data_IF_697286555288
#
_entry.id   IF_697286555288
#
_cell.length_a   1.000
_cell.length_b   1.000
_cell.length_c   1.000
_cell.angle_alpha   90.00
_cell.angle_beta   90.00
_cell.angle_gamma   90.00
#
_symmetry.space_group_name_H-M   'P 1'
#
loop_
_entity.id
_entity.type
_entity.pdbx_description
1 polymer ?
#
# COMPACT_ATOMS: atom_id res chain seq x y z
N UNK A 1 -11.60 3.66 6.61
CA UNK A 1 -11.87 3.87 4.79
C UNK A 1 -12.98 3.36 4.20
N UNK A 2 -14.14 3.03 4.93
CA UNK A 2 -15.92 2.74 4.41
C UNK A 2 -15.82 1.78 3.20
N UNK A 3 -15.21 0.64 3.72
CA UNK A 3 -15.25 -0.54 2.50
C UNK A 3 -16.86 -1.56 2.77
N UNK A 4 -17.70 -0.79 1.89
CA UNK A 4 -18.27 -1.48 1.86
C UNK A 4 -19.41 -1.64 -0.03
N UNK A 5 -19.76 -2.61 -0.24
CA UNK A 5 -20.28 -2.30 -1.69
C UNK A 5 -21.40 -1.08 -1.92
N UNK A 6 -21.67 -0.49 -2.79
CA UNK A 6 -22.17 0.36 -2.93
C UNK A 6 -23.69 0.09 -3.15
N UNK A 7 -24.01 -0.99 -3.74
CA UNK A 7 -25.68 -1.40 -4.08
C UNK A 7 -25.89 -2.40 -3.30
N UNK A 8 -25.17 -3.35 -2.67
CA UNK A 8 -25.39 -4.63 -1.45
C UNK A 8 -25.25 -4.15 -0.05
N UNK A 9 -24.37 -3.09 0.03
CA UNK A 9 -24.35 -2.44 1.27
C UNK A 9 -22.93 -3.53 2.09
N UNK A 10 -22.70 -4.68 1.53
CA UNK A 10 -21.67 -6.05 1.82
C UNK A 10 -20.50 -5.24 2.34
N UNK A 11 -20.09 -6.21 3.26
CA UNK A 11 -18.77 -5.14 3.95
C UNK A 11 -17.44 -5.83 2.91
N UNK A 12 -16.59 -4.93 2.65
CA UNK A 12 -15.52 -5.33 2.02
C UNK A 12 -14.29 -6.59 2.96
N UNK A 13 -13.63 -7.28 2.35
CA UNK A 13 -12.53 -8.33 3.15
C UNK A 13 -11.54 -6.81 3.10
N UNK A 14 -10.91 -6.56 4.10
CA UNK A 14 -9.68 -5.44 4.39
C UNK A 14 -8.64 -6.49 4.75
N UNK A 15 -7.23 -6.37 4.48
CA UNK A 15 -6.08 -6.60 4.74
C UNK A 15 -5.18 -5.57 4.85
N UNK A 16 -3.77 -6.39 5.09
CA UNK A 16 -2.46 -5.20 5.08
C UNK A 16 -1.70 -4.94 3.71
N UNK A 17 -1.31 -3.92 3.82
CA UNK A 17 -0.45 -4.00 2.27
C UNK A 17 0.21 -5.05 1.83
N UNK A 18 -0.13 -5.46 0.55
CA UNK A 18 1.12 -6.64 0.25
C UNK A 18 1.69 -6.72 -0.85
N UNK A 19 2.97 -6.40 -0.49
CA UNK A 19 4.32 -5.50 -0.80
C UNK A 19 4.61 -6.57 -2.28
N UNK A 20 4.36 -7.87 -1.82
CA UNK A 20 4.65 -9.36 -2.84
C UNK A 20 3.72 -8.99 -3.70
N UNK A 21 2.57 -8.96 -3.63
CA UNK A 21 1.66 -8.75 -5.09
C UNK A 21 1.67 -7.51 -5.81
N UNK A 22 2.21 -6.69 -5.03
CA UNK A 22 2.03 -5.37 -5.63
C UNK A 22 3.22 -5.23 -6.62
N UNK A 23 4.63 -5.70 -5.89
CA UNK A 23 5.84 -5.97 -6.91
C UNK A 23 5.55 -6.21 -8.30
N UNK A 24 5.17 -7.80 -8.23
CA UNK A 24 4.36 -8.49 -9.23
C UNK A 24 3.79 -7.81 -10.45
N UNK A 25 2.75 -6.98 -9.64
CA UNK A 25 1.73 -6.26 -10.19
C UNK A 25 2.49 -5.40 -11.14
N UNK A 26 3.68 -4.52 -11.01
CA UNK A 26 4.68 -3.40 -10.82
C UNK A 26 5.49 -4.49 -12.05
N UNK A 27 5.80 -5.81 -11.90
CA UNK A 27 6.75 -6.06 -13.15
C UNK A 27 5.82 -6.40 -14.72
N UNK A 28 4.80 -7.29 -13.71
CA UNK A 28 4.02 -7.95 -14.89
C UNK A 28 2.84 -6.56 -16.13
N UNK A 29 3.06 -5.40 -14.98
CA UNK A 29 2.63 -4.32 -16.46
C UNK A 29 3.44 -3.01 -16.54
N UNK A 30 4.60 -3.51 -16.47
CA UNK A 30 5.20 -2.21 -16.60
C UNK A 30 5.21 -0.65 -16.02
N UNK A 31 4.37 -1.13 -14.59
CA UNK A 31 4.63 0.26 -13.96
C UNK A 31 5.54 0.99 -13.70
N UNK A 32 5.37 2.09 -14.17
CA UNK A 32 6.78 2.98 -13.60
C UNK A 32 6.42 3.72 -12.28
N UNK A 33 5.44 3.69 -12.04
CA UNK A 33 5.03 4.65 -10.59
C UNK A 33 3.59 4.57 -10.45
N UNK A 34 3.48 4.45 -8.81
CA UNK A 34 2.00 4.31 -8.68
C UNK A 34 1.34 5.06 -8.01
N UNK A 35 -0.18 5.07 -8.01
CA UNK A 35 -0.98 6.39 -7.31
C UNK A 35 -1.28 5.72 -5.88
N UNK A 36 -0.82 6.11 -4.58
CA UNK A 36 -0.93 5.60 -3.15
C UNK A 36 -2.12 6.39 -2.86
N UNK A 37 -3.23 5.81 -2.27
CA UNK A 37 -4.17 6.17 -2.37
C UNK A 37 -4.92 5.91 -0.23
N UNK A 38 -5.52 6.66 0.16
CA UNK A 38 -6.61 6.41 1.60
C UNK A 38 -5.20 5.84 2.83
N UNK A 39 -4.44 6.92 2.62
CA UNK A 39 -3.18 6.65 3.71
C UNK A 39 -3.87 7.33 4.75
N UNK A 40 -4.84 8.56 5.13
CA UNK A 40 -5.79 8.49 6.18
C UNK A 40 -6.38 7.66 6.87
N UNK A 41 -6.60 6.57 6.18
CA UNK A 41 -7.39 5.11 7.07
C UNK A 41 -6.43 4.36 7.86
N UNK A 42 -5.12 4.30 7.71
CA UNK A 42 -4.09 4.19 8.55
C UNK A 42 -3.69 5.44 9.56
N UNK A 43 -4.49 6.53 9.72
CA UNK A 43 -4.17 7.60 10.79
C UNK A 43 -4.38 6.97 12.07
N UNK A 44 -3.70 6.78 13.64
CA UNK A 44 -3.92 6.75 14.76
C UNK A 44 -3.32 5.42 15.13
N UNK A 45 -3.29 4.72 14.33
CA UNK A 45 -2.64 3.18 14.23
C UNK A 45 -1.15 3.17 15.07
N UNK A 46 -1.22 2.22 16.24
CA UNK A 46 0.32 2.23 17.06
C UNK A 46 1.55 1.55 16.08
N UNK A 47 0.84 0.14 15.33
CA UNK A 47 1.91 -0.44 14.50
C UNK A 47 1.06 -0.76 12.75
N UNK A 48 1.63 -0.80 11.71
CA UNK A 48 1.61 -1.02 10.69
C UNK A 48 2.17 -2.36 10.52
N UNK A 49 1.59 -3.30 9.68
CA UNK A 49 2.38 -4.23 8.59
C UNK A 49 1.99 -4.25 7.49
N UNK A 50 3.24 -4.66 6.84
CA UNK A 50 3.51 -4.86 5.30
C UNK A 50 4.17 -6.31 4.65
N UNK A 51 3.35 -6.83 4.12
CA UNK A 51 3.85 -8.39 4.08
C UNK A 51 4.46 -8.09 3.05
N UNK A 52 5.48 -8.92 3.14
CA UNK A 52 6.89 -9.06 2.52
C UNK A 52 7.80 -9.94 1.65
N UNK A 53 6.71 -11.57 2.17
CA UNK A 53 6.96 -12.44 1.32
C UNK A 53 6.07 -13.00 1.78
N UNK A 54 5.86 -14.97 1.64
CA UNK A 54 5.09 -15.93 1.98
C UNK A 54 5.59 -17.00 2.24
N UNK A 55 5.01 -17.42 3.40
CA UNK A 55 5.61 -18.80 3.38
C UNK A 55 4.73 -19.98 2.88
N UNK A 56 5.39 -20.50 2.01
CA UNK A 56 4.34 -22.20 1.32
C UNK A 56 5.23 -23.46 1.55
N UNK A 57 4.46 -24.10 2.26
CA UNK A 57 4.85 -25.25 2.63
C UNK A 57 6.13 -25.51 3.32
N UNK A 58 6.89 -24.51 4.01
CA UNK A 58 8.01 -24.70 4.12
C UNK A 58 9.01 -23.39 3.94
N UNK A 59 8.47 -23.44 2.55
CA UNK A 59 9.83 -22.29 1.77
C UNK A 59 9.78 -20.81 1.93
N UNK A 60 10.49 -20.03 1.81
CA UNK A 60 9.86 -18.77 1.52
C UNK A 60 10.29 -18.41 0.37
N UNK A 61 8.61 -17.61 -0.49
CA UNK A 61 8.70 -17.44 -1.10
C UNK A 61 8.37 -15.43 -1.70
N UNK A 62 8.59 -15.13 -2.89
CA UNK A 62 8.54 -13.81 -2.65
C UNK A 62 7.52 -13.32 -4.16
N UNK A 63 6.62 -14.14 -4.36
CA UNK A 63 5.75 -14.20 -5.36
C UNK A 63 4.67 -14.94 -5.01
N UNK A 64 3.45 -14.12 -5.46
CA UNK A 64 1.84 -14.69 -5.22
C UNK A 64 2.04 -16.31 -6.47
N UNK A 65 1.48 -17.38 -6.01
CA UNK A 65 1.88 -18.54 -6.63
C UNK A 65 0.49 -18.71 -7.57
N UNK A 66 0.74 -18.72 -8.61
CA UNK A 66 -0.31 -18.99 -9.87
C UNK A 66 -1.47 -19.85 -9.08
N UNK A 67 -0.83 -21.37 -8.82
CA UNK A 67 -2.03 -21.78 -8.23
C UNK A 67 -3.20 -21.82 -7.52
N UNK A 68 -4.26 -21.79 -6.81
CA UNK A 68 -5.03 -21.59 -6.25
C UNK A 68 -5.28 -22.46 -4.85
N UNK A 69 -4.78 -23.38 -4.98
CA UNK A 69 -4.69 -24.59 -3.80
C UNK A 69 -3.33 -23.94 -3.37
N UNK A 70 -1.95 -23.82 -3.89
CA UNK A 70 -0.90 -22.73 -3.42
C UNK A 70 -1.49 -21.57 -2.64
N UNK A 71 -2.32 -20.92 -2.63
CA UNK A 71 -2.73 -19.66 -2.63
C UNK A 71 -3.34 -19.87 -1.43
N UNK A 72 -4.14 -20.67 -1.38
CA UNK A 72 -5.30 -20.92 0.01
C UNK A 72 -4.48 -21.51 1.35
N UNK A 73 -3.05 -21.77 1.39
CA UNK A 73 -1.80 -22.22 1.96
C UNK A 73 -0.94 -21.47 2.10
N UNK A 74 -0.56 -20.19 1.51
CA UNK A 74 0.41 -19.07 1.49
C UNK A 74 -0.01 -18.35 2.90
N UNK A 75 1.09 -18.37 3.99
CA UNK A 75 1.40 -17.74 5.15
C UNK A 75 1.79 -16.31 4.81
N UNK A 76 1.18 -14.87 5.17
CA UNK A 76 2.30 -14.24 4.51
C UNK A 76 2.97 -13.53 5.84
N UNK A 77 4.32 -13.34 5.19
CA UNK A 77 5.61 -13.15 6.31
C UNK A 77 5.29 -11.10 6.31
N UNK A 78 5.48 -11.05 7.42
CA UNK A 78 4.70 -9.31 8.09
C UNK A 78 6.21 -9.03 8.36
N UNK A 79 6.77 -7.37 7.80
CA UNK A 79 7.48 -6.57 8.59
C UNK A 79 6.53 -5.56 9.32
N UNK A 80 6.50 -5.02 10.76
CA UNK A 80 5.87 -4.09 11.21
C UNK A 80 6.99 -2.73 11.45
N UNK A 81 5.78 -1.94 10.81
CA UNK A 81 6.53 -0.21 11.03
C UNK A 81 5.63 0.40 12.32
N UNK A 82 6.00 1.08 12.93
CA UNK A 82 5.36 2.19 13.63
C UNK A 82 4.41 2.47 12.95
N UNK A 83 3.53 2.95 13.61
CA UNK A 83 2.17 3.66 13.20
C UNK A 83 2.61 5.25 12.83
N UNK A 84 1.91 5.91 13.38
CA UNK A 84 1.63 7.62 13.38
C UNK A 84 0.12 8.09 13.83
N UNK A 85 0.67 9.33 14.83
CA UNK A 85 -0.14 9.95 15.73
C UNK A 85 -0.64 11.03 14.87
N UNK A 86 -1.53 11.75 14.75
CA UNK A 86 -1.89 12.81 13.87
C UNK A 86 -2.40 12.29 12.23
N UNK A 87 -2.76 13.07 11.73
CA UNK A 87 -3.62 13.03 10.66
C UNK A 87 -2.74 13.40 9.73
N UNK A 88 -2.95 12.34 8.52
CA UNK A 88 -2.60 12.54 6.99
C UNK A 88 -3.57 13.31 6.35
N UNK A 89 -4.79 13.38 6.60
CA UNK A 89 -5.92 14.30 5.39
C UNK A 89 -5.49 15.55 4.97
N UNK A 90 -5.96 15.73 3.89
CA UNK A 90 -5.75 17.05 3.82
C UNK A 90 -4.15 17.70 3.60
N UNK A 91 -3.25 17.00 3.43
CA UNK A 91 -1.98 16.74 3.32
C UNK A 91 -1.52 17.19 1.68
N UNK A 92 -1.05 18.22 1.76
CA UNK A 92 -0.71 18.89 -0.03
C UNK A 92 0.72 18.55 -0.53
N UNK A 93 1.69 18.58 0.48
CA UNK A 93 2.91 18.10 0.14
C UNK A 93 3.82 17.12 1.34
N UNK A 94 4.87 16.65 1.49
CA UNK A 94 5.40 15.69 2.11
C UNK A 94 5.67 15.89 3.34
N UNK A 95 5.83 17.72 3.58
CA UNK A 95 6.20 18.75 4.75
C UNK A 95 5.10 18.00 5.40
N UNK A 96 3.75 17.81 5.13
CA UNK A 96 2.70 18.06 5.76
C UNK A 96 2.60 16.73 6.40
N UNK A 97 3.04 15.61 6.11
CA UNK A 97 2.96 14.25 6.57
C UNK A 97 3.67 14.25 8.03
N UNK A 98 3.32 13.50 8.88
CA UNK A 98 4.25 12.88 9.87
C UNK A 98 4.90 11.90 9.21
N UNK A 99 6.45 12.15 10.28
CA UNK A 99 7.55 11.40 9.74
C UNK A 99 7.70 9.83 9.50
N UNK A 100 6.87 9.37 10.25
CA UNK A 100 6.75 7.77 10.07
C UNK A 100 5.73 7.60 8.99
N UNK A 101 4.61 8.19 8.70
CA UNK A 101 4.25 8.40 7.44
C UNK A 101 4.71 8.39 6.15
N UNK A 102 5.92 9.55 6.10
CA UNK A 102 6.72 9.18 4.80
C UNK A 102 7.51 7.98 4.93
N UNK A 103 8.13 7.49 5.90
CA UNK A 103 9.02 6.18 5.72
C UNK A 103 8.07 4.91 5.76
N UNK A 104 6.53 5.17 5.92
CA UNK A 104 6.08 4.03 5.72
C UNK A 104 5.41 3.92 3.93
N UNK A 105 5.77 5.27 3.13
CA UNK A 105 5.51 5.48 1.85
C UNK A 105 6.89 4.84 1.03
N UNK A 106 8.00 5.43 1.95
CA UNK A 106 9.34 5.18 0.85
C UNK A 106 9.67 3.98 1.53
N UNK A 107 9.42 3.05 2.10
CA UNK A 107 9.21 2.10 2.33
C UNK A 107 9.26 1.03 1.47
N UNK A 108 7.67 1.33 1.10
CA UNK A 108 6.72 0.64 0.05
C UNK A 108 7.30 0.86 -0.90
N UNK A 109 7.90 2.03 -1.53
CA UNK A 109 8.54 2.07 -2.80
C UNK A 109 9.96 1.18 -3.15
N UNK A 110 10.52 1.32 -2.11
CA UNK A 110 11.69 0.22 -2.15
C UNK A 110 10.85 -1.43 -2.08
N UNK A 111 10.17 -1.61 -1.26
CA UNK A 111 9.39 -3.11 -1.72
C UNK A 111 9.25 -3.52 -2.95
N UNK A 112 8.59 -2.24 -3.40
CA UNK A 112 7.86 -2.84 -4.51
C UNK A 112 8.55 -1.99 -6.03
N UNK A 113 9.94 -1.50 -6.34
CA UNK A 113 10.56 -1.33 -6.54
C UNK A 113 10.01 -0.29 -7.84
N UNK A 114 9.37 0.25 -7.33
CA UNK A 114 8.72 1.41 -7.92
C UNK A 114 7.93 2.61 -7.44
N UNK A 115 8.30 4.17 -7.60
CA UNK A 115 7.91 5.06 -7.08
C UNK A 115 6.56 5.62 -6.48
N UNK A 116 6.07 6.18 -5.74
CA UNK A 116 4.75 6.59 -5.36
C UNK A 116 5.15 8.24 -6.09
N UNK A 117 4.22 7.75 -7.57
CA UNK A 117 4.27 9.15 -8.39
C UNK A 117 2.60 10.50 -7.98
N UNK A 118 1.85 9.38 -6.98
CA UNK A 118 0.87 10.32 -6.67
C UNK A 118 0.20 9.47 -4.99
N UNK A 119 0.27 10.61 -4.64
CA UNK A 119 -0.38 10.30 -2.81
C UNK A 119 -1.30 10.72 -2.88
N UNK A 120 -2.75 10.35 -2.23
CA UNK A 120 -3.81 10.50 -2.26
C UNK A 120 -4.00 10.50 -0.71
N UNK A 121 -4.42 11.59 -0.14
CA UNK A 121 -4.32 12.25 1.15
C UNK A 121 -5.70 12.11 1.87
N UNK A 122 -7.01 12.11 0.69
CA UNK A 122 -8.14 12.22 1.35
C UNK A 122 -9.56 11.94 0.14
N UNK A 123 -10.35 11.49 0.21
CA UNK A 123 -11.61 11.51 -0.70
C UNK A 123 -11.76 12.67 -1.82
N UNK A 124 -11.34 13.66 -1.31
CA UNK A 124 -11.55 15.01 -2.17
C UNK A 124 -10.01 14.88 -3.11
N UNK A 125 -10.68 16.20 -4.07
CA UNK A 125 -9.72 15.73 -5.53
C UNK A 125 -8.48 16.48 -5.28
N UNK A 126 -8.56 17.61 -4.32
CA UNK A 126 -7.13 18.54 -4.65
C UNK A 126 -6.17 17.92 -3.20
N UNK A 127 -6.46 17.21 -2.47
CA UNK A 127 -5.83 17.03 -1.51
C UNK A 127 -4.78 14.91 -1.96
N UNK A 128 -4.47 15.59 -3.09
CA UNK A 128 -2.85 14.89 -3.34
C UNK A 128 -1.71 15.78 -3.53
N UNK A 129 -0.91 14.71 -3.52
CA UNK A 129 0.53 15.42 -3.10
C UNK A 129 1.38 14.76 -4.37
N UNK A 130 1.21 15.28 -5.76
CA UNK A 130 1.76 14.82 -7.19
C UNK A 130 3.53 14.81 -7.11
N UNK A 131 4.27 14.03 -6.95
CA UNK A 131 5.67 13.31 -6.98
C UNK A 131 6.36 13.65 -8.31
N UNK A 132 5.74 13.25 -9.08
CA UNK A 132 6.31 13.19 -10.53
C UNK A 132 4.80 13.21 -11.44
N UNK A 133 4.89 14.05 -12.25
CA UNK A 133 3.15 14.01 -12.86
C UNK A 133 3.96 13.29 -14.17
N UNK A 134 2.78 12.28 -14.60
CA UNK A 134 2.64 11.12 -15.38
C UNK A 134 2.53 11.50 -16.91
N UNK A 135 2.11 12.99 -17.07
CA UNK A 135 2.31 13.36 -18.34
C UNK A 135 3.35 14.36 -18.63
N UNK A 136 4.21 14.71 -17.84
CA UNK A 136 5.82 15.43 -18.26
C UNK A 136 6.86 14.39 -18.38
N UNK A 137 7.92 14.53 -19.51
CA UNK A 137 8.84 13.99 -20.07
C UNK A 137 9.92 13.87 -18.92
#
# INVERSE_FOLDING_TARGET
>A
GHEFGVVTGRKRRCGWFDAVLVRQAVAVNGIKGIALTKLDVLDGLDEIKVCTGYRLDGETIDYLPASQGAQARVEPIYETLEGWKGTTAGARSWNDLPAQAVKYVRYIEELIGAPVALLSTSPERDDTILVTDPFQD
#
